data_IF_312954615006
#
_entry.id   IF_312954615006
#
_cell.length_a   1.000
_cell.length_b   1.000
_cell.length_c   1.000
_cell.angle_alpha   90.00
_cell.angle_beta   90.00
_cell.angle_gamma   90.00
#
_symmetry.space_group_name_H-M   'P 1'
#
loop_
_entity.id
_entity.type
_entity.pdbx_description
1 polymer ?
#
# COMPACT_ATOMS: atom_id res chain seq x y z
N UNK A 1 29.44 0.98 -7.44
CA UNK A 1 27.96 1.87 -7.62
C UNK A 1 27.24 0.20 -7.05
N UNK A 2 26.93 0.33 -6.01
CA UNK A 2 26.13 -0.82 -4.75
C UNK A 2 24.64 -0.66 -5.55
N UNK A 3 23.77 -0.94 -5.93
CA UNK A 3 22.33 -0.71 -6.34
C UNK A 3 21.48 -0.63 -5.32
N UNK A 4 21.02 0.49 -5.04
CA UNK A 4 20.33 0.47 -3.85
C UNK A 4 19.24 -0.75 -3.78
N UNK A 5 19.25 -1.41 -2.91
CA UNK A 5 17.79 -2.61 -3.18
C UNK A 5 16.34 -1.71 -2.89
N UNK A 6 15.59 -2.11 -4.19
CA UNK A 6 14.44 -1.64 -3.61
C UNK A 6 14.05 -1.98 -2.50
N UNK A 7 13.38 -0.66 -1.84
CA UNK A 7 12.87 -0.82 -0.21
C UNK A 7 11.55 -1.53 -0.43
N UNK A 8 11.04 -2.20 0.91
CA UNK A 8 10.21 -3.10 0.68
C UNK A 8 8.82 -2.27 0.16
N UNK A 9 8.69 -1.01 -0.03
CA UNK A 9 7.87 0.12 -0.23
C UNK A 9 7.79 0.33 -1.29
N UNK A 10 8.54 0.96 -1.87
CA UNK A 10 9.29 0.57 -3.77
C UNK A 10 8.77 -0.19 -4.25
N UNK A 11 9.04 -1.76 -4.01
CA UNK A 11 8.73 -3.29 -4.64
C UNK A 11 7.30 -3.22 -4.55
N UNK A 12 6.78 -2.86 -3.24
CA UNK A 12 5.01 -3.25 -3.17
C UNK A 12 4.36 -2.20 -4.00
N UNK A 13 4.68 -1.04 -4.02
CA UNK A 13 4.12 0.17 -4.73
C UNK A 13 3.90 -0.20 -6.62
N UNK A 14 5.38 -0.35 -6.79
CA UNK A 14 5.55 -0.68 -8.23
C UNK A 14 4.26 -2.19 -8.27
N UNK A 15 4.46 -3.47 -7.52
CA UNK A 15 3.64 -4.36 -7.93
C UNK A 15 2.36 -3.94 -8.19
N UNK A 16 1.58 -3.26 -7.07
CA UNK A 16 0.42 -2.58 -7.32
C UNK A 16 0.15 -2.12 -8.70
N UNK A 17 1.33 -1.30 -9.13
CA UNK A 17 0.69 0.30 -10.58
C UNK A 17 0.97 -0.64 -11.11
N UNK A 18 1.85 -2.06 -11.82
CA UNK A 18 1.44 -3.32 -12.90
C UNK A 18 0.25 -3.30 -12.40
N UNK A 19 -0.85 -3.48 -11.81
CA UNK A 19 -2.45 -3.89 -11.71
C UNK A 19 -3.23 -3.30 -11.55
N UNK A 20 -2.54 -1.66 -11.58
CA UNK A 20 -3.46 -0.96 -11.07
C UNK A 20 -4.03 -0.23 -10.31
N UNK A 21 -3.61 -0.58 -8.97
CA UNK A 21 -3.65 -0.20 -7.79
C UNK A 21 -2.48 1.04 -7.37
N UNK A 22 -2.93 1.70 -6.43
CA UNK A 22 -2.03 2.79 -5.57
C UNK A 22 -1.29 2.29 -4.74
N UNK A 23 -0.44 2.42 -3.69
CA UNK A 23 0.26 2.70 -2.82
C UNK A 23 0.13 4.12 -2.34
N UNK A 24 -1.02 3.91 -1.25
CA UNK A 24 -0.62 5.51 -0.69
C UNK A 24 -0.44 5.42 1.41
N UNK A 25 -0.13 6.25 1.44
CA UNK A 25 1.06 6.26 3.22
C UNK A 25 -0.11 7.52 3.30
N UNK A 26 0.01 7.47 4.94
CA UNK A 26 -0.89 8.21 5.67
C UNK A 26 -0.14 10.06 5.90
N UNK A 27 -1.44 10.59 5.56
CA UNK A 27 -0.84 12.06 5.38
C UNK A 27 -0.24 12.53 6.67
N UNK A 28 -0.44 12.10 7.92
CA UNK A 28 -0.06 12.52 8.89
C UNK A 28 1.54 12.83 9.12
N UNK A 29 1.83 13.93 9.70
CA UNK A 29 3.40 14.15 9.65
C UNK A 29 3.59 13.93 10.95
N UNK A 30 3.20 13.88 11.99
CA UNK A 30 3.53 13.97 13.52
C UNK A 30 3.44 12.19 13.77
N UNK A 31 4.86 11.68 14.11
CA UNK A 31 4.92 10.56 15.09
C UNK A 31 4.21 10.16 16.12
N UNK A 32 3.62 10.50 16.63
CA UNK A 32 2.29 10.35 17.81
C UNK A 32 0.92 9.77 17.18
N UNK A 33 1.00 9.84 15.72
CA UNK A 33 -0.15 9.38 15.40
C UNK A 33 0.05 8.04 15.12
N UNK A 34 -1.04 7.53 15.06
CA UNK A 34 -1.32 5.87 15.48
C UNK A 34 -0.94 5.70 13.69
N UNK A 35 -1.51 6.49 12.78
CA UNK A 35 -1.69 6.16 11.78
C UNK A 35 0.14 6.63 11.06
N UNK A 36 0.69 7.08 11.81
CA UNK A 36 2.00 7.67 11.32
C UNK A 36 3.19 6.25 10.62
N UNK A 37 3.09 6.54 9.38
CA UNK A 37 3.97 5.69 8.63
C UNK A 37 3.25 4.56 8.42
N UNK A 38 1.58 4.74 8.38
CA UNK A 38 0.74 2.95 8.01
C UNK A 38 0.30 3.54 6.40
N UNK A 39 -0.26 2.61 5.79
CA UNK A 39 -0.44 2.54 4.07
C UNK A 39 -1.85 2.22 3.92
N UNK A 40 -2.26 2.55 2.85
CA UNK A 40 -3.49 1.44 2.04
C UNK A 40 -3.45 1.33 0.49
N UNK A 41 -3.85 0.45 -0.02
CA UNK A 41 -4.08 0.06 -1.12
C UNK A 41 -5.43 1.05 -1.82
N UNK A 42 -5.07 1.57 -2.90
CA UNK A 42 -6.37 2.44 -3.52
C UNK A 42 -6.80 2.32 -4.94
N UNK A 43 -7.61 2.11 -5.45
CA UNK A 43 -8.01 2.29 -6.78
C UNK A 43 -7.89 3.44 -7.49
N UNK A 44 -6.90 3.73 -8.38
CA UNK A 44 -6.89 4.97 -8.92
C UNK A 44 -8.03 5.31 -10.09
N UNK A 45 -8.51 4.58 -10.48
CA UNK A 45 -9.78 4.23 -11.50
C UNK A 45 -11.13 4.58 -10.73
N UNK A 46 -11.47 4.16 -9.97
CA UNK A 46 -12.64 4.13 -9.03
C UNK A 46 -12.67 5.42 -7.75
N UNK A 47 -11.53 5.87 -7.60
CA UNK A 47 -11.45 6.56 -6.41
C UNK A 47 -11.24 5.84 -4.90
N UNK A 48 -11.82 4.95 -4.93
CA UNK A 48 -12.09 3.57 -3.57
C UNK A 48 -11.07 3.07 -2.99
N UNK A 49 -11.00 3.02 -1.89
CA UNK A 49 -9.77 2.09 -1.04
C UNK A 49 -10.21 0.70 -1.41
N UNK A 50 -8.92 0.08 -1.51
CA UNK A 50 -9.30 -1.41 -2.26
C UNK A 50 -8.88 -2.00 -0.98
N UNK A 51 -8.22 -1.66 0.22
CA UNK A 51 -7.57 -2.46 1.94
C UNK A 51 -7.13 -1.27 2.12
N UNK A 52 -7.46 -1.32 3.37
CA UNK A 52 -7.20 -0.72 4.63
C UNK A 52 -7.98 1.34 4.70
N UNK A 53 -9.12 0.74 5.35
CA UNK A 53 -9.51 2.48 5.35
C UNK A 53 -9.10 3.49 5.82
N UNK A 54 -8.19 4.45 5.09
CA UNK A 54 -8.13 5.78 5.38
C UNK A 54 -9.00 6.65 6.24
N UNK A 55 -10.39 6.68 6.32
CA UNK A 55 -11.64 7.52 6.85
C UNK A 55 -12.10 7.14 7.94
N UNK A 56 -12.18 5.50 8.11
CA UNK A 56 -12.06 5.33 9.51
C UNK A 56 -10.93 5.41 10.46
N UNK A 57 -10.14 5.51 10.12
CA UNK A 57 -8.38 4.81 10.97
C UNK A 57 -7.89 3.94 10.63
N UNK A 58 -8.63 2.89 9.75
CA UNK A 58 -7.72 1.30 9.67
C UNK A 58 -7.18 1.41 8.48
N UNK A 59 -5.82 2.11 8.78
CA UNK A 59 -4.60 1.83 7.86
C UNK A 59 -3.52 0.67 8.34
N UNK A 60 -2.64 0.03 7.20
CA UNK A 60 -1.97 -0.87 7.33
C UNK A 60 -0.63 -0.91 7.28
N UNK A 61 -0.15 -2.01 8.26
CA UNK A 61 1.34 -1.62 7.81
C UNK A 61 2.22 -2.03 6.40
N UNK A 62 3.29 -1.77 6.46
CA UNK A 62 3.54 -2.33 4.78
C UNK A 62 3.99 -4.09 4.91
N UNK A 63 4.03 -4.38 5.98
CA UNK A 63 3.80 -5.97 5.47
C UNK A 63 2.81 -6.65 5.95
N UNK A 64 1.46 -5.68 6.38
CA UNK A 64 0.02 -6.35 5.68
C UNK A 64 -0.13 -5.61 4.39
N UNK A 65 -0.03 -4.37 3.83
CA UNK A 65 0.10 -4.11 2.44
C UNK A 65 0.64 -5.29 1.36
N UNK A 66 1.66 -5.70 1.57
CA UNK A 66 2.68 -6.59 1.06
C UNK A 66 1.62 -7.74 0.95
N UNK A 67 1.22 -8.67 2.31
CA UNK A 67 0.62 -9.74 2.09
C UNK A 67 -0.83 -9.43 1.20
N UNK A 68 -1.24 -8.27 1.27
CA UNK A 68 -2.47 -7.87 0.67
C UNK A 68 -2.52 -7.99 -0.92
N UNK A 69 -1.09 -7.36 -1.52
CA UNK A 69 -0.71 -7.10 -2.71
C UNK A 69 -0.27 -8.89 -3.49
N UNK A 70 -0.08 -9.69 -2.45
CA UNK A 70 0.24 -10.65 -3.02
C UNK A 70 -1.25 -12.07 -3.33
N UNK A 71 -1.91 -11.11 -2.39
CA UNK A 71 -3.52 -12.06 -2.19
C UNK A 71 -4.34 -11.34 -3.75
N UNK A 72 -4.18 -10.05 -4.39
CA UNK A 72 -4.19 -9.38 -5.44
C UNK A 72 -4.07 -9.92 -6.52
N UNK A 73 -2.68 -10.41 -6.79
CA UNK A 73 -1.95 -10.95 -7.53
C UNK A 73 -2.44 -12.85 -7.56
N UNK A 74 -3.19 -13.16 -6.49
CA UNK A 74 -3.07 -14.21 -6.73
C UNK A 74 -4.51 -14.36 -7.39
N UNK A 75 -5.63 -13.50 -7.19
CA UNK A 75 -7.26 -13.51 -7.51
C UNK A 75 -7.27 -12.79 -9.22
N UNK A 76 -6.50 -12.50 -9.48
CA UNK A 76 -6.09 -11.60 -11.24
C UNK A 76 -5.61 -12.75 -12.03
N UNK A 77 -5.33 -14.20 -11.55
CA UNK A 77 -4.96 -14.99 -12.40
C UNK A 77 -5.90 -16.18 -12.68
N UNK A 78 -6.60 -16.01 -12.03
CA UNK A 78 -8.33 -17.16 -12.28
C UNK A 78 -8.91 -16.32 -13.22
#
# INVERSE_FOLDING_TARGET
>A
MEALMPTTESAVGSRLKRRGYALSKSRSRTKSDPNFGQFHIYDPFTNFVVDGCGNYGFMMSLKEVNEASKAIERNSRM
#
